data_IF_792467547954
#
_entry.id   IF_792467547954
#
_cell.length_a   1.000
_cell.length_b   1.000
_cell.length_c   1.000
_cell.angle_alpha   90.00
_cell.angle_beta   90.00
_cell.angle_gamma   90.00
#
_symmetry.space_group_name_H-M   'P 1'
#
loop_
_entity.id
_entity.type
_entity.pdbx_description
1 polymer ?
#
# COMPACT_ATOMS: atom_id res chain seq x y z
N UNK A 1 -32.58 5.86 49.92
CA UNK A 1 -33.18 4.82 48.81
C UNK A 1 -32.80 5.56 47.58
N UNK A 2 -33.53 6.67 46.33
CA UNK A 2 -32.93 7.33 45.11
C UNK A 2 -31.92 7.63 44.98
N UNK A 3 -30.91 7.85 46.24
CA UNK A 3 -29.63 8.53 45.75
C UNK A 3 -29.01 7.76 45.48
N UNK A 4 -28.65 5.93 46.42
CA UNK A 4 -28.38 4.84 46.21
C UNK A 4 -28.55 4.48 44.48
N UNK A 5 -29.72 4.63 43.84
CA UNK A 5 -29.70 4.27 42.92
C UNK A 5 -29.14 4.64 41.63
N UNK A 6 -29.30 6.08 41.72
CA UNK A 6 -28.24 7.00 40.92
C UNK A 6 -26.82 7.19 40.79
N UNK A 7 -26.39 6.58 42.00
CA UNK A 7 -25.54 6.66 41.86
C UNK A 7 -24.54 5.08 41.41
N UNK A 8 -25.20 4.53 41.76
CA UNK A 8 -24.86 3.07 41.05
C UNK A 8 -25.25 3.07 39.54
N UNK A 9 -25.91 3.62 38.93
CA UNK A 9 -26.47 3.91 37.28
C UNK A 9 -25.61 4.53 36.70
N UNK A 10 -24.85 5.96 37.29
CA UNK A 10 -24.38 6.77 37.01
C UNK A 10 -22.71 6.02 37.09
N UNK A 11 -22.22 5.18 37.84
CA UNK A 11 -21.38 3.62 37.72
C UNK A 11 -21.18 2.87 36.42
N UNK A 12 -22.57 2.92 36.28
CA UNK A 12 -23.04 1.57 35.30
C UNK A 12 -22.51 2.14 33.68
N UNK A 13 -23.51 3.38 33.62
CA UNK A 13 -22.59 4.42 32.22
C UNK A 13 -21.58 4.55 32.30
N UNK A 14 -20.86 5.06 33.51
CA UNK A 14 -19.27 5.21 32.85
C UNK A 14 -18.20 3.65 32.85
N UNK A 15 -18.88 2.73 33.38
CA UNK A 15 -18.00 1.51 33.20
C UNK A 15 -18.62 0.72 31.53
N UNK A 16 -19.93 1.24 31.18
CA UNK A 16 -20.48 0.46 29.42
C UNK A 16 -19.92 1.63 28.90
N UNK A 17 -19.35 2.82 28.72
CA UNK A 17 -18.47 3.92 27.83
C UNK A 17 -17.19 3.16 28.02
N UNK A 18 -16.85 3.08 29.25
CA UNK A 18 -15.40 2.79 29.32
C UNK A 18 -15.41 1.10 28.36
N UNK A 19 -15.96 0.40 28.71
CA UNK A 19 -16.74 -1.27 27.79
C UNK A 19 -16.22 -0.83 26.14
N UNK A 20 -17.23 0.54 26.09
CA UNK A 20 -17.18 0.99 24.80
C UNK A 20 -16.13 1.38 23.83
N UNK A 21 -15.00 1.53 24.59
CA UNK A 21 -14.16 2.12 23.95
C UNK A 21 -12.68 1.19 23.38
N UNK A 22 -13.32 0.20 24.30
CA UNK A 22 -12.13 -1.33 23.89
C UNK A 22 -12.92 -2.23 22.75
N UNK A 23 -13.73 -2.13 22.63
CA UNK A 23 -14.48 -3.06 21.20
C UNK A 23 -14.06 -2.35 19.95
N UNK A 24 -14.28 -0.72 19.90
CA UNK A 24 -13.88 -0.37 18.79
C UNK A 24 -12.18 -0.18 18.67
N UNK A 25 -11.77 -0.83 18.76
CA UNK A 25 -9.83 -0.84 18.31
C UNK A 25 -9.42 -2.49 17.98
N UNK A 26 -10.15 -2.92 17.74
CA UNK A 26 -9.90 -4.11 17.18
C UNK A 26 -9.70 -3.89 15.17
N UNK A 27 -9.03 -2.38 14.99
CA UNK A 27 -8.62 -2.69 13.49
C UNK A 27 -7.62 -3.58 12.97
N UNK A 28 -7.90 -4.43 12.33
CA UNK A 28 -7.18 -5.60 11.64
C UNK A 28 -5.70 -5.15 11.31
N UNK A 29 -4.76 -3.71 11.53
CA UNK A 29 -3.50 -3.82 11.25
C UNK A 29 -2.77 -3.70 12.05
N UNK A 30 -3.12 -3.88 12.82
CA UNK A 30 -1.88 -4.26 14.54
C UNK A 30 -0.68 -5.48 14.49
N UNK A 31 -1.26 -6.37 12.74
CA UNK A 31 0.16 -7.15 13.16
C UNK A 31 0.91 -7.09 12.05
N UNK A 32 1.13 -6.04 11.57
CA UNK A 32 2.24 -5.87 10.51
C UNK A 32 3.69 -5.21 10.52
N UNK A 33 4.27 -6.11 10.98
CA UNK A 33 5.49 -5.72 11.19
C UNK A 33 5.90 -4.95 10.06
N UNK A 34 6.87 -3.77 10.62
CA UNK A 34 7.27 -2.54 10.05
C UNK A 34 7.65 -2.34 8.47
N UNK A 35 6.70 -1.79 7.88
CA UNK A 35 7.22 -2.05 6.35
C UNK A 35 9.01 -1.30 6.32
N UNK A 36 9.65 -2.62 5.90
CA UNK A 36 10.83 -2.38 5.54
C UNK A 36 11.66 -1.19 4.43
N UNK A 37 11.12 -0.19 4.23
CA UNK A 37 10.69 0.92 3.20
C UNK A 37 11.95 1.10 2.96
N UNK A 38 13.14 0.61 3.36
CA UNK A 38 14.59 0.30 2.68
C UNK A 38 14.93 -0.63 1.91
N UNK A 39 13.78 -1.52 1.73
CA UNK A 39 14.27 -2.85 0.52
C UNK A 39 12.81 -2.51 -0.26
N UNK A 40 12.62 -1.64 -0.75
CA UNK A 40 11.44 -1.10 -1.98
C UNK A 40 12.68 -1.43 -3.13
N UNK A 41 12.21 -2.22 -3.84
CA UNK A 41 12.48 -2.86 -4.85
C UNK A 41 12.00 -1.97 -6.50
N UNK A 42 12.92 -1.10 -6.96
CA UNK A 42 12.42 0.09 -7.73
C UNK A 42 12.79 -0.55 -9.25
N UNK A 43 10.89 -0.21 -9.73
CA UNK A 43 10.92 -0.51 -11.30
C UNK A 43 10.65 0.40 -11.81
N UNK A 44 10.47 0.28 -13.73
CA UNK A 44 9.99 1.64 -14.25
C UNK A 44 9.08 0.78 -15.58
N UNK A 45 8.66 1.66 -15.83
CA UNK A 45 7.45 1.22 -17.22
C UNK A 45 8.35 2.27 -18.72
N UNK A 46 8.48 1.49 -19.51
CA UNK A 46 8.61 1.58 -21.07
C UNK A 46 8.02 1.52 -21.91
N UNK A 47 8.03 1.82 -23.09
CA UNK A 47 8.16 1.88 -24.00
C UNK A 47 8.30 2.63 -25.60
N UNK A 48 8.03 2.44 -26.73
CA UNK A 48 8.95 3.19 -27.93
C UNK A 48 8.80 4.53 -27.75
N UNK A 49 8.18 5.69 -26.55
CA UNK A 49 8.02 7.10 -26.15
C UNK A 49 9.98 7.16 -25.83
N UNK A 50 10.29 6.40 -25.01
CA UNK A 50 11.57 6.35 -24.43
C UNK A 50 12.72 6.33 -25.41
N UNK A 51 12.55 5.81 -26.59
CA UNK A 51 13.71 6.05 -27.68
C UNK A 51 14.91 4.78 -27.65
N UNK A 52 16.25 5.23 -27.40
CA UNK A 52 16.67 3.29 -27.36
C UNK A 52 17.27 3.51 -26.29
N UNK A 53 16.73 3.05 -25.14
CA UNK A 53 17.50 2.57 -23.87
C UNK A 53 18.77 2.19 -23.46
N UNK A 54 19.60 2.57 -22.48
CA UNK A 54 20.74 2.07 -21.93
C UNK A 54 20.46 1.41 -20.66
N UNK A 55 20.08 0.29 -21.39
CA UNK A 55 20.16 -0.69 -20.25
C UNK A 55 21.53 -0.55 -19.21
N UNK A 56 22.52 -0.89 -19.62
CA UNK A 56 23.41 -0.42 -18.44
C UNK A 56 23.73 0.47 -17.26
N UNK A 57 23.02 1.68 -18.01
CA UNK A 57 23.19 2.66 -17.09
C UNK A 57 21.55 2.65 -15.85
N UNK A 58 20.46 1.97 -16.63
CA UNK A 58 19.43 1.55 -16.11
C UNK A 58 19.72 0.78 -14.67
N UNK A 59 20.50 -0.18 -14.55
CA UNK A 59 20.78 -1.18 -13.94
C UNK A 59 21.62 -0.36 -12.67
N UNK A 60 22.54 0.51 -13.55
CA UNK A 60 23.54 0.87 -12.65
C UNK A 60 22.72 2.31 -11.58
N UNK A 61 21.28 2.72 -12.31
CA UNK A 61 20.98 3.57 -10.80
C UNK A 61 19.74 2.92 -9.96
N UNK A 62 20.23 1.69 -9.58
CA UNK A 62 19.54 0.89 -9.05
C UNK A 62 17.67 0.30 -9.72
N UNK A 63 17.66 0.38 -10.31
CA UNK A 63 16.40 0.13 -10.92
C UNK A 63 16.46 -1.75 -11.23
N UNK A 64 15.79 -2.46 -10.62
CA UNK A 64 15.21 -3.71 -10.34
C UNK A 64 14.88 -4.21 -11.49
N UNK A 65 13.46 -3.88 -11.58
CA UNK A 65 12.33 -4.54 -12.91
C UNK A 65 12.35 -3.48 -13.90
N UNK A 66 11.23 -3.80 -15.17
CA UNK A 66 10.95 -3.24 -15.67
C UNK A 66 9.72 -3.46 -16.31
N UNK A 67 8.59 -2.40 -16.73
CA UNK A 67 7.59 -3.08 -17.60
C UNK A 67 7.48 -2.77 -19.25
N UNK A 68 7.67 -3.56 -19.71
CA UNK A 68 7.78 -3.24 -21.37
C UNK A 68 6.58 -3.18 -22.04
N UNK A 69 6.12 -2.38 -22.51
CA UNK A 69 4.56 -2.08 -23.14
C UNK A 69 5.16 -3.25 -24.34
N UNK A 70 3.89 -3.93 -24.80
CA UNK A 70 4.02 -4.41 -25.72
C UNK A 70 3.18 -3.96 -27.35
N UNK A 71 1.67 -3.76 -26.44
CA UNK A 71 1.23 -3.22 -27.43
C UNK A 71 -0.17 -2.21 -26.94
N UNK A 72 -1.01 -1.45 -27.86
CA UNK A 72 -2.24 -0.80 -27.35
C UNK A 72 -3.29 -0.90 -28.43
N UNK A 73 -4.27 -1.05 -27.66
CA UNK A 73 -5.67 -1.36 -27.88
C UNK A 73 -5.27 -3.28 -29.21
N UNK A 74 -6.21 -3.05 -30.23
CA UNK A 74 -6.10 -4.16 -31.78
C UNK A 74 -4.86 -4.18 -32.01
N UNK A 75 -4.51 -3.00 -32.72
CA UNK A 75 -3.78 -2.93 -34.38
C UNK A 75 -2.47 -2.22 -33.43
N UNK A 76 -2.31 -1.60 -32.46
CA UNK A 76 -0.84 -1.31 -32.77
C UNK A 76 0.24 -1.96 -31.75
N UNK A 77 0.76 -2.37 -32.20
CA UNK A 77 2.28 -3.07 -31.64
C UNK A 77 3.92 -2.41 -31.37
N UNK A 78 3.88 -2.32 -29.70
CA UNK A 78 5.01 -1.09 -29.81
C UNK A 78 6.51 -1.75 -30.27
N UNK A 79 6.72 -0.57 -31.55
CA UNK A 79 7.99 -0.40 -31.96
C UNK A 79 9.37 -0.99 -31.10
N UNK A 80 9.18 -0.95 -30.21
CA UNK A 80 10.37 -1.17 -29.28
C UNK A 80 10.46 -2.36 -28.55
N UNK A 81 9.32 -3.16 -28.12
CA UNK A 81 8.71 -4.33 -27.47
C UNK A 81 10.26 -4.94 -27.75
N UNK A 82 10.48 -5.66 -28.62
CA UNK A 82 11.58 -6.80 -29.06
C UNK A 82 12.87 -6.02 -28.94
N UNK A 83 13.13 -4.93 -29.00
CA UNK A 83 14.55 -4.49 -28.39
C UNK A 83 14.73 -4.27 -26.84
N UNK A 84 13.53 -4.09 -26.37
CA UNK A 84 13.87 -3.92 -24.90
C UNK A 84 13.47 -5.00 -23.85
N UNK A 85 12.74 -6.29 -24.43
CA UNK A 85 12.95 -7.59 -23.86
C UNK A 85 13.88 -8.44 -23.40
#
# INVERSE_FOLDING_TARGET
MISFLKNTLLIFIIICNFLNCKINQNNPEEDKEPLDLTKLEKGIDVSHHQGKINWKKVKSSGIEFTFIKASDGLNFHDSKFLFNW
#
